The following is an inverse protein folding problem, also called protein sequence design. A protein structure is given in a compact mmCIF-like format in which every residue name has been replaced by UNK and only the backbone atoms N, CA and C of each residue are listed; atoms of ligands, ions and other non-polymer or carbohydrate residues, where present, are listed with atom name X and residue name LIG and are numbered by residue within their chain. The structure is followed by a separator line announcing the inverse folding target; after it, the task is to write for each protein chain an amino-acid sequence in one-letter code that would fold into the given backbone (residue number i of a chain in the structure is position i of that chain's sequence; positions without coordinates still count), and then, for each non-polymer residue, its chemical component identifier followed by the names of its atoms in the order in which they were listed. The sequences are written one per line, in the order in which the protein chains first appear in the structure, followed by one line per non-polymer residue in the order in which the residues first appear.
data_IF_398923492816
#
_entry.id   IF_398923492816
#
_cell.length_a   1.000
_cell.length_b   1.000
_cell.length_c   1.000
_cell.angle_alpha   90.00
_cell.angle_beta   90.00
_cell.angle_gamma   90.00
#
_symmetry.space_group_name_H-M   'P 1'
#
loop_
_entity.id
_entity.type
_entity.pdbx_description
1 polymer ?
#
# COMPACT_ATOMS: atom_id res chain seq x y z
N UNK A 1 27.18 12.69 22.97
CA UNK A 1 27.11 13.38 21.22
C UNK A 1 25.54 13.26 20.58
N UNK A 2 24.41 13.58 21.13
CA UNK A 2 23.13 13.14 20.75
C UNK A 2 22.89 14.24 19.60
N UNK A 3 22.89 13.29 18.40
CA UNK A 3 22.00 13.99 17.07
C UNK A 3 20.85 15.07 16.73
N UNK A 4 21.01 16.28 17.09
CA UNK A 4 19.88 17.29 16.80
C UNK A 4 19.34 16.92 15.63
N UNK A 5 18.12 16.39 15.40
CA UNK A 5 17.35 16.65 14.50
C UNK A 5 17.50 17.78 13.80
N UNK A 6 17.57 18.01 12.52
CA UNK A 6 17.37 19.44 11.76
C UNK A 6 16.14 19.86 12.17
N UNK A 7 16.06 21.25 12.15
CA UNK A 7 14.84 22.49 12.77
C UNK A 7 13.42 22.08 12.00
N UNK A 8 13.75 21.85 10.44
CA UNK A 8 12.59 21.63 9.61
C UNK A 8 11.47 20.96 10.09
N UNK A 9 11.89 19.03 10.62
CA UNK A 9 10.95 18.14 10.77
C UNK A 9 9.79 18.86 12.00
N UNK A 10 10.30 19.32 12.76
CA UNK A 10 9.33 20.48 14.07
C UNK A 10 8.46 20.73 13.43
N UNK A 11 8.15 21.21 12.45
CA UNK A 11 7.04 22.20 12.43
C UNK A 11 5.67 21.01 11.87
N UNK A 12 5.72 20.09 11.43
CA UNK A 12 4.91 19.66 10.63
C UNK A 12 4.18 18.13 11.52
N UNK A 13 4.37 18.54 12.82
CA UNK A 13 4.43 17.02 13.87
C UNK A 13 2.84 17.28 14.60
N UNK A 14 2.06 18.57 14.19
CA UNK A 14 0.48 18.56 14.81
C UNK A 14 -0.77 18.63 14.19
N UNK A 15 -0.44 17.58 12.80
CA UNK A 15 -1.98 17.30 12.54
C UNK A 15 -2.44 15.78 12.89
N UNK A 16 -3.55 15.56 13.43
CA UNK A 16 -3.70 14.40 13.33
C UNK A 16 -4.02 13.26 14.67
N UNK A 17 -4.38 13.46 15.73
CA UNK A 17 -4.68 12.01 16.47
C UNK A 17 -5.50 11.17 15.83
N UNK A 18 -5.60 10.53 14.63
CA UNK A 18 -6.15 9.67 14.07
C UNK A 18 -5.83 8.50 15.17
N UNK A 19 -7.45 7.87 15.90
CA UNK A 19 -7.46 6.68 16.45
C UNK A 19 -7.33 5.93 15.66
N UNK A 20 -6.50 5.42 14.89
CA UNK A 20 -5.68 3.93 14.28
C UNK A 20 -6.29 2.87 15.45
N UNK A 21 -7.21 2.53 15.28
CA UNK A 21 -7.78 1.09 15.72
C UNK A 21 -7.09 0.17 15.24
N UNK A 22 -6.38 -0.52 16.22
CA UNK A 22 -5.76 -1.50 16.00
C UNK A 22 -6.47 -2.50 14.85
N UNK A 23 -6.36 -2.66 13.47
CA UNK A 23 -6.64 -3.79 12.58
C UNK A 23 -6.10 -4.70 12.17
N UNK A 24 -6.01 -6.25 13.23
CA UNK A 24 -5.23 -7.10 12.35
C UNK A 24 -5.57 -7.28 11.17
N UNK A 25 -5.48 -6.61 9.98
CA UNK A 25 -5.44 -7.14 8.56
C UNK A 25 -4.53 -6.40 7.31
N UNK A 26 -4.88 -6.53 6.61
CA UNK A 26 -4.89 -5.86 4.99
C UNK A 26 -4.83 -4.47 5.49
N UNK A 27 -4.32 -3.26 5.03
CA UNK A 27 -4.09 -1.63 4.82
C UNK A 27 -4.41 -1.65 3.46
N UNK A 28 -5.98 -1.72 3.28
CA UNK A 28 -6.48 -0.51 1.68
C UNK A 28 -6.88 0.42 1.98
N UNK A 29 -6.33 0.85 0.80
CA UNK A 29 -6.61 2.73 0.11
C UNK A 29 -7.31 2.69 -1.13
N UNK A 30 -7.97 3.74 -1.18
CA UNK A 30 -8.33 3.97 -2.40
C UNK A 30 -7.51 4.57 -3.34
N UNK A 31 -7.31 4.34 -4.65
CA UNK A 31 -6.07 4.37 -5.48
C UNK A 31 -6.13 5.54 -5.75
N UNK A 32 -4.98 6.77 -5.69
CA UNK A 32 -4.96 7.53 -6.08
C UNK A 32 -5.39 8.40 -7.12
N UNK A 33 -5.96 9.49 -7.71
CA UNK A 33 -6.28 10.14 -8.52
C UNK A 33 -5.47 10.00 -9.82
N UNK A 34 -5.31 9.91 -10.89
CA UNK A 34 -4.31 9.60 -12.39
C UNK A 34 -3.13 10.95 -12.16
N UNK A 35 -1.91 10.34 -12.18
CA UNK A 35 -0.84 11.19 -11.99
C UNK A 35 -0.51 11.96 -10.59
N UNK A 36 -1.40 11.03 -9.68
CA UNK A 36 -1.00 10.88 -8.42
C UNK A 36 -0.45 9.27 -7.91
N UNK A 37 0.09 8.94 -6.64
CA UNK A 37 0.87 7.60 -6.76
C UNK A 37 1.20 7.87 -4.92
N UNK A 38 0.59 8.21 -4.33
CA UNK A 38 1.08 8.22 -2.80
C UNK A 38 0.00 8.05 -2.16
N UNK A 39 0.09 6.71 -1.03
CA UNK A 39 -1.49 6.29 -0.35
C UNK A 39 -0.71 6.37 0.88
N UNK A 40 -1.69 6.41 1.90
CA UNK A 40 -1.42 6.29 3.40
C UNK A 40 -0.79 7.72 3.71
N UNK A 41 -0.19 7.43 4.58
CA UNK A 41 0.40 8.65 5.87
C UNK A 41 1.16 7.53 6.80
N UNK A 42 2.21 8.82 6.85
CA UNK A 42 3.23 8.32 8.59
C UNK A 42 2.24 9.03 9.58
N UNK A 43 2.91 7.88 10.72
CA UNK A 43 1.65 8.11 11.73
C UNK A 43 3.11 7.33 12.94
N UNK A 44 3.16 8.77 13.65
CA UNK A 44 4.18 8.68 15.04
C UNK A 44 3.27 8.09 16.50
N UNK A 45 3.84 7.18 16.83
CA UNK A 45 3.01 6.50 18.26
C UNK A 45 4.34 6.86 19.48
N UNK A 46 3.81 7.05 20.58
CA UNK A 46 4.35 6.85 21.64
C UNK A 46 4.83 5.36 21.53
N UNK A 47 6.50 5.36 22.61
CA UNK A 47 6.83 4.09 22.46
C UNK A 47 6.96 3.37 23.93
N UNK A 48 6.64 2.41 24.21
CA UNK A 48 5.95 1.17 25.26
C UNK A 48 7.13 0.49 25.56
N UNK A 49 7.41 0.90 26.84
CA UNK A 49 8.71 0.10 27.82
C UNK A 49 8.47 -1.67 27.22
N UNK A 50 7.29 -1.88 27.18
CA UNK A 50 7.00 -3.71 26.66
C UNK A 50 6.63 -3.98 25.44
N UNK A 51 7.14 -3.31 24.62
CA UNK A 51 7.17 -3.37 23.01
C UNK A 51 8.29 -3.41 22.69
N UNK A 52 8.66 -4.52 21.74
CA UNK A 52 9.92 -4.51 20.70
C UNK A 52 9.15 -4.08 19.60
N UNK A 53 10.39 -3.42 18.27
CA UNK A 53 9.82 -3.17 17.06
C UNK A 53 8.98 -4.39 16.52
N UNK A 54 9.29 -5.17 17.18
CA UNK A 54 8.72 -6.50 15.94
C UNK A 54 6.86 -6.56 16.80
N UNK A 55 7.44 -6.21 18.02
CA UNK A 55 5.20 -6.40 18.33
C UNK A 55 4.33 -5.30 17.88
N UNK A 56 5.20 -3.97 17.66
CA UNK A 56 4.85 -2.60 17.17
C UNK A 56 4.40 -3.36 15.42
N UNK A 57 5.33 -4.05 15.00
CA UNK A 57 5.41 -4.23 13.10
C UNK A 57 4.17 -5.34 13.08
N UNK A 58 3.85 -6.42 13.92
CA UNK A 58 3.08 -7.21 13.35
C UNK A 58 1.55 -6.64 14.20
N UNK A 59 1.49 -5.45 15.02
CA UNK A 59 0.24 -5.29 15.47
C UNK A 59 -0.03 -4.24 14.44
N UNK A 60 0.61 -3.70 14.04
CA UNK A 60 0.04 -2.23 12.64
C UNK A 60 0.68 -2.88 11.34
N UNK A 61 0.50 -4.66 10.91
CA UNK A 61 0.79 -5.07 10.16
C UNK A 61 1.89 -4.07 8.89
N UNK A 62 3.05 -3.47 9.46
CA UNK A 62 4.34 -3.75 8.67
C UNK A 62 5.43 -4.49 8.92
N UNK A 63 6.32 -4.58 7.97
CA UNK A 63 7.51 -5.13 7.97
C UNK A 63 8.43 -5.00 8.68
N UNK A 64 9.34 -5.74 9.48
CA UNK A 64 10.55 -5.91 10.46
C UNK A 64 11.53 -4.92 10.06
N UNK A 65 12.05 -5.32 8.91
CA UNK A 65 12.89 -4.23 8.03
C UNK A 65 12.49 -2.61 7.70
N UNK A 66 11.09 -2.56 7.33
CA UNK A 66 10.56 -1.92 6.90
C UNK A 66 10.41 -0.48 8.45
N UNK A 67 10.24 -1.28 9.85
CA UNK A 67 9.97 -0.48 10.81
C UNK A 67 11.24 -0.03 11.40
N UNK A 68 12.09 -0.78 11.17
CA UNK A 68 13.72 -0.64 11.56
C UNK A 68 14.23 0.46 10.99
N UNK A 69 14.24 0.58 9.55
CA UNK A 69 14.36 1.66 8.44
C UNK A 69 14.42 2.98 9.17
N UNK A 70 13.01 2.86 9.37
CA UNK A 70 12.37 3.83 9.49
C UNK A 70 12.52 4.62 11.17
N UNK A 71 13.19 3.67 11.81
CA UNK A 71 13.22 4.08 12.98
C UNK A 71 14.98 4.07 13.23
N UNK A 72 15.53 4.59 12.84
CA UNK A 72 17.26 4.66 13.17
C UNK A 72 17.47 4.93 14.55
N UNK A 73 18.26 4.36 15.08
CA UNK A 73 18.93 4.15 16.64
C UNK A 73 17.95 4.14 17.62
N UNK A 74 16.64 3.43 17.02
CA UNK A 74 15.82 2.80 18.68
C UNK A 74 16.03 1.05 18.51
N UNK A 75 16.23 1.33 19.81
CA UNK A 75 16.91 -0.46 20.46
C UNK A 75 15.17 -1.44 20.19
N UNK A 76 15.87 -2.41 18.99
CA UNK A 76 14.60 -2.94 18.18
C UNK A 76 14.09 -3.75 19.43
N UNK A 77 14.44 -4.17 20.74
CA UNK A 77 14.09 -5.04 21.64
C UNK A 77 13.68 -4.60 22.64
N UNK A 78 14.06 -3.20 22.89
CA UNK A 78 13.12 -2.36 24.36
C UNK A 78 13.24 -0.92 23.80
N UNK A 79 11.77 -0.95 23.22
CA UNK A 79 11.43 0.58 23.08
C UNK A 79 10.80 1.47 24.33
N UNK A 80 11.56 2.62 24.13
CA UNK A 80 11.44 3.96 25.19
C UNK A 80 10.06 4.73 25.22
N UNK A 81 9.88 5.16 26.50
CA UNK A 81 8.94 5.68 27.04
C UNK A 81 8.49 7.03 26.05
N UNK A 82 9.86 7.68 26.00
CA UNK A 82 10.09 9.08 25.47
C UNK A 82 10.46 9.32 23.83
N UNK A 83 10.58 8.27 23.00
CA UNK A 83 10.80 7.69 21.68
C UNK A 83 9.45 7.58 20.96
N UNK A 84 9.54 8.70 19.74
CA UNK A 84 8.68 8.33 18.82
C UNK A 84 9.02 7.50 18.30
N UNK A 85 7.77 6.41 17.63
CA UNK A 85 8.06 4.81 16.92
C UNK A 85 7.31 5.72 15.86
N UNK A 86 8.36 5.88 14.41
CA UNK A 86 7.21 6.05 13.36
C UNK A 86 6.75 5.01 12.60
N UNK A 87 5.82 5.09 12.31
CA UNK A 87 5.28 3.70 11.57
C UNK A 87 5.29 4.01 10.00
N UNK A 88 6.19 3.39 9.38
CA UNK A 88 6.12 3.61 7.55
C UNK A 88 4.70 2.92 7.18
N UNK A 89 3.75 3.93 7.41
CA UNK A 89 2.29 3.45 6.73
C UNK A 89 1.66 4.23 5.68
N UNK A 90 2.96 5.17 4.66
CA UNK A 90 2.67 5.42 4.05
C UNK A 90 3.73 5.06 2.60
N UNK A 91 3.13 4.95 1.15
CA UNK A 91 3.73 4.15 0.57
C UNK A 91 3.57 5.36 -1.02
N UNK A 92 4.82 5.12 -2.01
CA UNK A 92 4.47 5.75 -2.92
C UNK A 92 4.20 4.28 -4.06
N UNK A 93 3.31 3.85 -4.38
CA UNK A 93 2.73 2.96 -5.61
C UNK A 93 4.11 3.01 -6.66
N UNK A 94 4.54 1.49 -7.15
CA UNK A 94 5.95 1.38 -7.70
C UNK A 94 5.25 1.59 -9.34
N UNK A 95 6.02 1.97 -10.10
CA UNK A 95 6.04 2.65 -11.26
C UNK A 95 5.48 1.04 -12.53
N UNK A 96 4.56 0.63 -12.55
CA UNK A 96 4.03 -0.85 -12.91
C UNK A 96 2.45 -0.77 -13.15
N UNK A 97 1.91 -1.64 -14.02
CA UNK A 97 0.28 -1.41 -14.33
C UNK A 97 -0.21 -1.84 -12.65
N UNK A 98 -1.37 -0.83 -12.17
CA UNK A 98 -1.97 -0.85 -11.15
C UNK A 98 -3.20 -2.12 -11.83
N UNK A 99 -2.58 -3.79 -11.84
CA UNK A 99 -3.94 -4.66 -11.84
C UNK A 99 -2.74 -6.12 -11.15
N UNK A 100 -3.66 -6.48 -10.96
CA UNK A 100 -3.06 -7.96 -10.18
C UNK A 100 -2.30 -7.88 -9.26
N UNK A 101 -1.19 -8.46 -9.07
CA UNK A 101 -0.73 -8.63 -7.91
C UNK A 101 0.89 -7.80 -8.12
N UNK A 102 1.40 -6.65 -7.82
CA UNK A 102 2.79 -6.30 -7.64
C UNK A 102 3.89 -6.24 -6.42
N UNK A 103 4.49 -7.24 -6.62
CA UNK A 103 5.69 -7.28 -5.76
C UNK A 103 7.11 -6.11 -6.08
N UNK A 104 7.03 -5.68 -4.99
CA UNK A 104 8.40 -4.71 -4.81
C UNK A 104 9.44 -5.75 -3.88
N UNK A 105 10.41 -5.96 -4.40
CA UNK A 105 11.66 -6.69 -3.45
C UNK A 105 12.36 -5.88 -2.61
N UNK A 106 12.30 -4.54 -3.11
CA UNK A 106 13.39 -3.68 -2.67
C UNK A 106 12.55 -3.00 -1.26
N UNK A 107 11.73 -3.25 -1.24
CA UNK A 107 10.33 -2.60 0.08
C UNK A 107 9.75 -3.82 0.91
N UNK A 108 10.01 -5.08 0.26
CA UNK A 108 9.32 -6.25 0.70
C UNK A 108 7.46 -5.91 1.23
N UNK A 109 7.12 -5.41 0.10
CA UNK A 109 5.49 -5.47 -0.02
C UNK A 109 5.05 -5.84 -1.06
N UNK A 110 3.92 -6.39 -1.21
CA UNK A 110 2.90 -7.01 -1.78
C UNK A 110 1.71 -5.71 -2.33
N UNK A 111 1.37 -5.40 -3.39
CA UNK A 111 0.16 -4.46 -3.64
C UNK A 111 -0.71 -5.54 -4.42
N UNK A 112 -1.90 -5.58 -3.99
CA UNK A 112 -2.66 -6.74 -4.80
C UNK A 112 -4.08 -4.89 -5.49
N UNK A 113 -4.23 -4.86 -6.61
CA UNK A 113 -5.05 -4.16 -7.42
C UNK A 113 -6.20 -4.97 -7.71
N UNK A 114 -7.68 -5.22 -6.99
CA UNK A 114 -8.83 -6.07 -7.38
C UNK A 114 -9.24 -5.74 -8.49
N UNK A 115 -9.77 -6.41 -9.46
CA UNK A 115 -10.55 -6.06 -10.52
C UNK A 115 -11.72 -5.02 -9.94
N UNK A 116 -11.95 -4.01 -11.24
CA UNK A 116 -13.04 -3.03 -10.74
C UNK A 116 -14.06 -3.60 -10.55
N UNK A 117 -15.00 -2.93 -9.41
CA UNK A 117 -16.10 -3.38 -9.50
C UNK A 117 -16.95 -2.30 -9.66
N UNK A 118 -18.43 -2.34 -10.28
CA UNK A 118 -19.21 -1.23 -11.16
C UNK A 118 -19.62 -0.53 -9.51
N UNK A 119 -19.65 0.67 -9.44
CA UNK A 119 -20.60 1.35 -8.59
C UNK A 119 -19.56 1.63 -7.63
N UNK A 120 -17.91 0.48 -7.70
CA UNK A 120 -17.20 1.31 -6.09
C UNK A 120 -15.86 1.87 -6.87
N UNK A 121 -15.39 2.34 -5.84
CA UNK A 121 -13.85 3.10 -6.54
C UNK A 121 -12.86 2.12 -6.40
N UNK A 122 -11.88 1.85 -7.61
CA UNK A 122 -10.67 1.44 -7.38
C UNK A 122 -9.48 1.34 -6.12
N UNK A 123 -9.52 0.44 -5.70
CA UNK A 123 -8.66 0.31 -4.38
C UNK A 123 -7.23 -0.45 -4.92
N UNK A 124 -6.28 -0.26 -4.13
CA UNK A 124 -4.65 -0.93 -3.77
C UNK A 124 -4.95 -1.38 -2.04
N UNK A 125 -4.80 -2.90 -1.79
CA UNK A 125 -4.58 -3.72 -0.90
C UNK A 125 -3.01 -3.99 -0.67
N UNK A 126 -2.56 -3.61 0.35
CA UNK A 126 -0.95 -4.03 0.91
C UNK A 126 -0.37 -4.91 1.63
N UNK A 127 0.58 -5.53 1.65
CA UNK A 127 0.66 -6.37 2.43
C UNK A 127 2.55 -6.81 2.82
N UNK A 128 2.92 -6.57 3.80
CA UNK A 128 4.18 -7.05 3.82
C UNK A 128 4.41 -7.96 4.08
N UNK A 129 5.67 -8.94 3.05
CA UNK A 129 6.04 -9.98 2.82
C UNK A 129 7.70 -10.27 3.42
N UNK A 130 7.69 -11.33 3.56
CA UNK A 130 9.43 -11.32 3.64
C UNK A 130 9.64 -12.66 2.13
N UNK A 131 11.00 -12.33 1.66
CA UNK A 131 11.38 -12.65 0.65
C UNK A 131 12.90 -13.59 0.57
N UNK A 132 13.40 -13.83 -1.02
CA UNK A 132 14.52 -14.44 -0.91
C UNK A 132 15.65 -13.62 -0.21
N UNK A 133 16.53 -14.83 0.79
CA UNK A 133 18.16 -14.12 0.84
C UNK A 133 19.02 -13.77 -0.03
N UNK A 134 20.29 -13.57 -0.18
CA UNK A 134 21.02 -13.31 -1.29
C UNK A 134 21.07 -14.86 -2.06
N UNK A 135 21.59 -15.72 -1.32
CA UNK A 135 21.75 -17.04 -2.42
C UNK A 135 20.58 -17.95 -2.55
N UNK A 136 19.51 -17.45 -2.15
CA UNK A 136 18.26 -17.65 -2.79
C UNK A 136 16.98 -16.34 -3.06
N UNK A 137 17.30 -16.38 -4.37
CA UNK A 137 16.46 -14.75 -4.78
C UNK A 137 15.27 -14.99 -5.19
N UNK A 138 14.18 -14.33 -4.87
CA UNK A 138 12.92 -14.15 -5.52
C UNK A 138 13.54 -13.78 -6.42
N UNK A 139 12.41 -14.75 -7.83
CA UNK A 139 13.08 -14.39 -9.12
C UNK A 139 12.09 -12.82 -9.78
N UNK A 140 12.78 -12.10 -10.25
CA UNK A 140 12.05 -10.71 -11.26
C UNK A 140 11.22 -11.31 -12.56
N UNK A 141 10.21 -10.23 -12.44
CA UNK A 141 9.46 -10.22 -14.05
C UNK A 141 8.54 -10.70 -13.64
N UNK A 142 7.88 -11.07 -14.69
CA UNK A 142 6.30 -11.18 -15.13
C UNK A 142 5.82 -12.95 -14.93
N UNK A 143 4.78 -13.26 -14.23
CA UNK A 143 4.05 -14.64 -13.89
C UNK A 143 2.32 -14.17 -13.73
N UNK A 144 1.88 -14.92 -12.84
CA UNK A 144 0.93 -15.53 -12.57
C UNK A 144 0.50 -16.60 -11.66
N UNK A 145 -0.75 -16.55 -10.90
CA UNK A 145 -1.36 -17.64 -9.89
C UNK A 145 -1.69 -18.16 -10.80
N UNK A 146 -1.07 -19.64 -10.92
CA UNK A 146 -1.89 -20.88 -11.16
C UNK A 146 -2.11 -21.87 -10.24
N UNK A 147 -2.35 -21.76 -9.27
CA UNK A 147 -3.00 -22.51 -8.12
C UNK A 147 -2.66 -22.55 -6.54
N UNK A 148 -4.16 -22.53 -5.94
CA UNK A 148 -4.36 -21.99 -4.85
C UNK A 148 -4.34 -23.31 -3.86
N UNK A 149 -4.18 -23.71 -2.92
CA UNK A 149 -3.96 -24.89 -1.90
C UNK A 149 -4.05 -24.14 -0.78
N UNK A 150 -5.35 -24.21 0.00
CA UNK A 150 -5.92 -24.26 1.45
C UNK A 150 -4.92 -25.63 2.11
N UNK A 151 -4.52 -25.28 3.03
CA UNK A 151 -3.81 -26.72 4.58
C UNK A 151 -2.98 -27.26 3.17
N UNK A 152 -1.87 -26.66 3.05
CA UNK A 152 -0.83 -27.50 1.84
C UNK A 152 -0.12 -28.60 2.82
N UNK A 153 0.11 -29.76 2.24
CA UNK A 153 1.19 -30.28 2.91
C UNK A 153 2.70 -30.02 2.09
N UNK A 154 3.47 -29.38 3.21
CA UNK A 154 5.24 -29.25 2.55
C UNK A 154 5.99 -30.41 2.34
N UNK A 155 6.31 -30.49 0.95
CA UNK A 155 7.47 -31.32 0.68
C UNK A 155 8.81 -30.79 0.46
N UNK A 156 9.89 -30.33 1.54
CA UNK A 156 10.72 -29.77 1.23
C UNK A 156 11.58 -30.19 0.10
N UNK A 157 12.02 -29.04 -0.90
CA UNK A 157 12.98 -29.43 -1.86
C UNK A 157 14.25 -29.84 -1.42
N UNK A 158 14.94 -30.68 -2.57
CA UNK A 158 16.26 -31.43 -2.19
C UNK A 158 17.58 -30.61 -1.88
N UNK A 159 17.32 -29.22 -2.48
CA UNK A 159 18.24 -28.36 -2.10
C UNK A 159 18.24 -27.90 -0.75
N UNK A 160 16.95 -27.34 -0.18
CA UNK A 160 16.79 -27.18 0.89
C UNK A 160 17.00 -27.87 2.07
N UNK A 161 16.62 -29.59 2.08
CA UNK A 161 16.82 -30.78 2.83
C UNK A 161 18.70 -30.75 3.01
N UNK A 162 19.15 -30.10 1.63
CA UNK A 162 20.98 -30.49 1.61
C UNK A 162 21.19 -29.82 2.96
N UNK A 163 20.54 -28.10 2.78
CA UNK A 163 21.22 -26.85 3.63
C UNK A 163 21.22 -27.39 4.59
N UNK A 164 19.73 -28.02 5.18
CA UNK A 164 19.38 -28.08 6.71
C UNK A 164 20.46 -29.23 7.06
N UNK A 165 20.56 -30.43 6.56
CA UNK A 165 21.33 -31.59 6.76
C UNK A 165 22.94 -30.83 7.13
N UNK A 166 23.17 -30.57 6.19
CA UNK A 166 24.74 -29.65 6.56
C UNK A 166 24.99 -28.88 7.77
N UNK A 167 23.53 -28.50 8.46
CA UNK A 167 23.63 -27.63 9.50
C UNK A 167 23.15 -28.87 10.95
N UNK A 168 23.42 -30.29 10.72
CA UNK A 168 22.29 -31.22 11.46
C UNK A 168 21.04 -31.27 11.56
N UNK A 169 20.24 -30.38 10.47
CA UNK A 169 18.95 -30.64 10.71
C UNK A 169 18.70 -31.24 9.69
N UNK A 170 17.64 -32.38 10.22
CA UNK A 170 17.32 -33.38 8.98
C UNK A 170 15.91 -33.16 8.71
N UNK A 171 15.46 -32.54 8.29
CA UNK A 171 14.30 -32.37 7.47
C UNK A 171 13.55 -33.57 6.96
N UNK A 172 11.72 -34.03 7.34
CA UNK A 172 11.18 -35.05 6.67
C UNK A 172 10.92 -35.29 5.19
N UNK A 173 10.59 -35.88 4.70
CA UNK A 173 10.37 -35.89 3.48
C UNK A 173 9.10 -35.18 3.16
N UNK A 174 7.89 -34.96 4.10
CA UNK A 174 7.01 -34.38 4.01
C UNK A 174 6.47 -33.59 5.28
N UNK A 175 5.77 -32.69 5.63
CA UNK A 175 5.05 -32.18 6.51
C UNK A 175 3.54 -31.93 6.20
N UNK A 176 2.59 -32.51 7.00
CA UNK A 176 1.59 -32.37 6.88
C UNK A 176 0.94 -30.92 7.38
N UNK A 177 -0.43 -30.78 6.47
CA UNK A 177 -1.19 -29.57 7.06
C UNK A 177 -1.19 -29.02 8.35
N UNK A 178 -0.90 -27.57 8.96
CA UNK A 178 -0.98 -27.90 10.54
C UNK A 178 -0.44 -26.85 10.93
N UNK A 179 -0.59 -26.52 12.43
CA UNK A 179 0.23 -25.27 12.95
C UNK A 179 2.02 -25.45 13.16
N UNK A 180 2.80 -26.62 12.70
CA UNK A 180 4.01 -26.26 12.21
C UNK A 180 4.89 -26.63 11.08
N UNK A 181 3.19 -26.33 10.01
CA UNK A 181 3.74 -26.37 8.51
C UNK A 181 4.51 -24.78 8.26
N UNK A 182 5.37 -24.97 7.63
CA UNK A 182 6.19 -23.46 7.05
C UNK A 182 5.75 -22.58 6.04
N UNK A 183 4.44 -23.66 5.51
CA UNK A 183 3.71 -22.52 4.20
C UNK A 183 2.82 -21.95 5.10
N UNK A 184 2.47 -22.47 6.32
CA UNK A 184 0.74 -21.67 6.93
C UNK A 184 -0.08 -22.54 6.22
N UNK A 185 -1.45 -21.63 6.68
CA UNK A 185 -2.84 -22.62 6.05
C UNK A 185 -3.03 -22.30 4.80
N UNK A 186 -2.34 -21.51 4.03
CA UNK A 186 -2.64 -21.36 2.47
C UNK A 186 -1.98 -20.63 1.50
N UNK A 187 -1.34 -21.23 0.39
CA UNK A 187 -0.43 -21.19 -0.21
C UNK A 187 -0.92 -20.68 -1.73
N UNK A 188 -1.04 -19.84 -2.47
CA UNK A 188 -0.51 -19.19 -3.79
C UNK A 188 0.45 -20.02 -4.60
N UNK A 189 0.69 -20.89 -5.70
CA UNK A 189 1.62 -21.33 -6.63
C UNK A 189 1.65 -20.40 -7.47
N UNK A 190 2.97 -19.41 -8.16
CA UNK A 190 3.23 -19.02 -8.83
C UNK A 190 4.02 -20.11 -10.21
N UNK A 191 3.64 -19.32 -11.47
CA UNK A 191 4.22 -19.65 -12.95
C UNK A 191 5.24 -20.03 -13.06
N UNK A 192 6.25 -19.60 -12.10
CA UNK A 192 7.70 -19.43 -11.70
C UNK A 192 7.55 -21.14 -10.93
N UNK A 193 8.34 -22.31 -11.58
CA UNK A 193 8.15 -23.50 -10.64
C UNK A 193 9.08 -23.11 -9.07
N UNK A 194 8.49 -24.06 -8.59
CA UNK A 194 8.91 -23.66 -7.54
C UNK A 194 8.71 -22.47 -6.38
N UNK A 195 8.21 -21.88 -7.05
CA UNK A 195 7.82 -20.11 -6.03
C UNK A 195 6.40 -20.17 -5.74
N UNK A 196 5.85 -19.65 -4.42
CA UNK A 196 4.78 -19.32 -3.59
C UNK A 196 4.55 -17.71 -3.38
N UNK A 197 3.63 -17.58 -2.94
CA UNK A 197 2.94 -16.23 -1.81
C UNK A 197 2.17 -17.70 -0.80
N UNK A 198 3.06 -17.78 0.35
CA UNK A 198 2.11 -18.58 1.60
C UNK A 198 2.33 -17.86 2.96
N UNK A 199 1.50 -18.43 3.97
CA UNK A 199 2.18 -17.61 4.98
C UNK A 199 2.70 -18.64 5.97
N UNK A 200 2.77 -18.63 7.13
CA UNK A 200 3.81 -19.15 7.95
C UNK A 200 3.54 -19.29 8.76
N UNK A 201 4.17 -20.28 10.01
CA UNK A 201 3.88 -20.77 11.33
C UNK A 201 5.12 -19.91 12.14
N UNK A 202 5.76 -18.87 11.43
CA UNK A 202 6.67 -18.06 12.45
C UNK A 202 6.40 -16.59 11.67
N UNK A 203 5.38 -16.07 12.40
CA UNK A 203 5.04 -14.56 11.81
C UNK A 203 5.78 -13.36 12.24
N UNK A 204 6.80 -13.34 13.07
CA UNK A 204 8.17 -11.96 13.91
C UNK A 204 8.60 -12.25 12.90
N UNK A 205 9.05 -12.95 11.75
CA UNK A 205 9.97 -12.93 10.77
C UNK A 205 9.53 -12.23 9.44
N UNK A 206 8.01 -11.50 9.54
CA UNK A 206 7.49 -10.85 8.19
C UNK A 206 8.73 -9.82 8.18
N UNK A 207 8.82 -9.54 6.80
CA UNK A 207 9.49 -8.62 6.68
C UNK A 207 10.57 -8.50 6.27
N UNK A 208 11.35 -9.49 6.39
CA UNK A 208 12.72 -9.91 6.48
C UNK A 208 13.56 -10.72 5.21
N UNK A 209 14.79 -10.74 4.78
CA UNK A 209 15.16 -11.44 3.79
C UNK A 209 15.82 -12.68 4.49
N UNK A 210 14.37 -13.58 4.27
CA UNK A 210 14.88 -14.80 5.35
C UNK A 210 14.41 -16.16 4.84
N UNK A 211 13.92 -16.04 3.56
CA UNK A 211 13.42 -17.48 3.06
C UNK A 211 14.09 -18.34 1.66
N UNK A 212 13.69 -19.09 1.05
CA UNK A 212 14.68 -19.78 -0.19
C UNK A 212 13.87 -19.34 -1.49
N UNK A 213 13.50 -18.27 -1.60
CA UNK A 213 12.89 -17.57 -2.53
C UNK A 213 11.79 -17.27 -2.92
N UNK A 214 10.58 -18.77 -1.94
CA UNK A 214 9.37 -17.96 -2.11
C UNK A 214 9.21 -16.56 -0.65
N UNK A 215 7.90 -15.90 -1.02
CA UNK A 215 7.27 -15.06 -0.54
C UNK A 215 6.34 -14.95 0.10
N UNK A 216 6.69 -14.71 1.73
CA UNK A 216 5.65 -15.22 2.92
C UNK A 216 5.28 -13.73 3.55
N UNK A 217 4.17 -13.69 3.57
CA UNK A 217 2.96 -13.47 4.24
C UNK A 217 2.33 -13.47 6.23
N UNK A 218 1.83 -12.07 6.48
CA UNK A 218 1.27 -12.61 8.25
C UNK A 218 0.36 -13.83 7.65
N UNK A 219 0.03 -14.67 8.62
CA UNK A 219 -1.08 -16.11 8.45
C UNK A 219 -2.40 -15.25 7.79
N UNK A 220 -3.02 -13.86 8.67
CA UNK A 220 -4.25 -13.27 7.92
C UNK A 220 -4.28 -12.45 6.65
N UNK A 221 -2.73 -11.89 6.44
CA UNK A 221 -3.14 -11.29 5.27
C UNK A 221 -2.44 -12.27 4.69
N UNK A 222 -2.23 -13.37 4.18
CA UNK A 222 -2.19 -14.84 2.91
C UNK A 222 -3.44 -15.59 2.74
N UNK A 223 -4.04 -15.17 3.96
CA UNK A 223 -5.80 -15.68 4.25
C UNK A 223 -6.84 -14.84 3.26
N UNK A 224 -6.59 -13.61 3.69
CA UNK A 224 -7.08 -12.65 2.64
C UNK A 224 -7.11 -12.39 1.42
N UNK A 225 -5.54 -12.07 1.23
CA UNK A 225 -4.91 -12.72 -0.78
C UNK A 225 -5.84 -13.29 -1.15
N UNK A 226 -5.59 -14.73 -0.70
CA UNK A 226 -6.28 -15.87 -0.96
C UNK A 226 -7.79 -16.15 -1.02
N UNK A 227 -8.71 -15.43 -0.71
CA UNK A 227 -9.96 -15.25 -0.65
C UNK A 227 -10.12 -14.39 -1.92
N UNK A 228 -9.31 -13.52 -1.71
CA UNK A 228 -9.48 -11.97 -3.02
C UNK A 228 -8.97 -12.64 -4.44
N UNK A 229 -7.77 -13.30 -4.69
CA UNK A 229 -7.27 -13.77 -5.70
C UNK A 229 -7.55 -14.44 -6.43
N UNK A 230 -8.07 -14.85 -7.76
CA UNK A 230 -8.55 -15.97 -8.27
C UNK A 230 -7.02 -16.50 -8.78
N UNK A 231 -7.41 -17.96 -9.46
CA UNK A 231 -6.25 -18.65 -10.12
C UNK A 231 -6.21 -17.31 -11.66
N UNK A 232 -4.99 -17.95 -12.10
CA UNK A 232 -5.10 -16.69 -13.48
C UNK A 232 -4.45 -15.29 -12.93
N UNK A 233 -4.66 -14.91 -11.95
CA UNK A 233 -4.23 -13.26 -11.20
C UNK A 233 -2.13 -12.97 -11.55
N UNK A 234 -2.29 -12.00 -12.81
CA UNK A 234 -0.82 -11.21 -12.77
C UNK A 234 -0.42 -10.91 -11.48
N UNK A 235 1.06 -11.48 -11.94
CA UNK A 235 1.78 -11.59 -10.94
C UNK A 235 2.83 -10.86 -11.34
N UNK A 236 3.43 -9.65 -10.91
CA UNK A 236 4.44 -9.07 -11.56
C UNK A 236 5.98 -8.85 -10.44
N UNK A 237 6.91 -9.31 -10.20
CA UNK A 237 8.21 -9.23 -9.48
C UNK A 237 9.24 -8.27 -9.93
N UNK A 238 9.01 -7.18 -8.76
CA UNK A 238 10.05 -5.95 -9.58
C UNK A 238 11.00 -5.63 -8.35
N UNK A 239 12.05 -4.79 -8.65
CA UNK A 239 13.15 -4.55 -7.17
C UNK A 239 13.55 -3.16 -8.05
N UNK A 240 12.45 -2.10 -7.15
CA UNK A 240 12.41 -0.55 -7.50
C UNK A 240 12.80 -0.25 -5.93
N UNK A 241 14.28 0.45 -5.28
CA UNK A 241 14.38 0.67 -4.13
C UNK A 241 14.38 2.25 -4.13
N UNK A 242 13.93 3.10 -5.58
CA UNK A 242 13.66 4.20 -5.31
C UNK A 242 12.16 4.42 -6.44
N UNK A 243 11.20 5.50 -5.46
CA UNK A 243 10.12 5.28 -5.79
C UNK A 243 9.97 7.49 -5.94
N UNK A 244 9.28 7.84 -6.98
CA UNK A 244 8.88 9.36 -6.68
C UNK A 244 7.61 9.18 -6.99
N UNK A 245 6.68 10.47 -6.26
CA UNK A 245 5.33 10.29 -6.99
C UNK A 245 4.75 11.46 -6.27
N UNK A 246 3.78 11.61 -6.85
CA UNK A 246 2.60 12.83 -6.62
C UNK A 246 2.00 12.62 -6.17
N UNK A 247 1.46 13.75 -4.59
CA UNK A 247 0.10 14.13 -3.70
C UNK A 247 0.16 15.55 -3.93
N UNK A 248 -1.02 16.06 -4.73
CA UNK A 248 -1.60 16.69 -5.13
C UNK A 248 -0.22 17.60 -5.58
N UNK A 249 0.30 18.68 -5.38
CA UNK A 249 0.96 19.28 -6.14
C UNK A 249 2.20 19.40 -5.54
N UNK A 250 2.77 18.33 -4.40
CA UNK A 250 4.51 18.13 -4.04
C UNK A 250 4.59 16.60 -4.68
N UNK A 251 5.68 16.28 -5.06
CA UNK A 251 6.82 15.21 -5.22
C UNK A 251 7.14 14.82 -3.57
N UNK A 252 6.53 13.33 -3.63
CA UNK A 252 7.44 12.87 -3.19
C UNK A 252 8.47 11.93 -3.55
N UNK A 253 9.07 11.45 -2.69
CA UNK A 253 10.45 10.91 -3.17
C UNK A 253 10.87 9.47 -1.52
N UNK A 254 10.90 8.39 -2.10
CA UNK A 254 11.17 7.26 -1.30
C UNK A 254 11.94 6.14 -1.63
N UNK A 255 13.07 5.76 -0.71
CA UNK A 255 14.24 5.18 -1.23
C UNK A 255 14.45 4.32 0.15
N UNK A 256 15.19 2.84 -0.10
CA UNK A 256 15.17 1.54 0.80
C UNK A 256 16.30 1.65 -0.01
N UNK A 257 16.98 0.39 1.07
CA UNK A 257 18.47 0.18 1.08
C UNK A 257 18.56 -0.58 -0.35
N UNK A 258 19.58 -0.79 -0.90
CA UNK A 258 19.82 -1.59 -1.92
C UNK A 258 19.71 -3.12 -1.61
N UNK A 259 19.37 -3.78 -2.62
CA UNK A 259 19.54 -5.62 -2.33
C UNK A 259 20.77 -6.09 -1.77
N UNK A 260 21.77 -5.68 -2.52
CA UNK A 260 23.40 -6.07 -2.38
C UNK A 260 24.05 -5.05 -1.16
N UNK A 261 23.23 -4.53 -0.23
CA UNK A 261 24.00 -3.38 0.59
C UNK A 261 25.26 -3.68 1.66
N UNK A 262 25.06 -4.92 2.02
CA UNK A 262 26.38 -5.60 2.90
C UNK A 262 26.97 -6.30 2.28
N UNK A 263 26.98 -6.97 0.76
CA UNK A 263 28.17 -6.84 0.01
C UNK A 263 28.73 -5.68 -1.09
N UNK A 264 28.09 -4.99 -1.04
CA UNK A 264 28.41 -3.75 -1.78
C UNK A 264 28.28 -2.45 -1.07
N UNK A 265 28.45 -1.94 -0.39
CA UNK A 265 28.79 -0.59 0.36
C UNK A 265 28.90 0.49 -0.60
N UNK A 266 29.87 0.40 -2.11
CA UNK A 266 29.94 1.02 -2.91
C UNK A 266 28.76 1.65 -3.58
N UNK A 267 27.63 0.51 -3.43
CA UNK A 267 26.68 0.99 -4.67
C UNK A 267 25.35 1.76 -4.04
N UNK A 268 25.59 2.19 -2.66
CA UNK A 268 24.67 3.87 -2.06
C UNK A 268 25.79 4.93 -2.49
N UNK A 269 26.89 4.60 -3.62
CA UNK A 269 27.01 6.31 -4.04
C UNK A 269 26.92 6.32 -5.31
N UNK A 270 26.19 5.12 -5.73
CA UNK A 270 25.89 6.22 -7.64
C UNK A 270 24.49 6.43 -6.93
N UNK A 271 24.07 7.65 -7.26
CA UNK A 271 22.75 8.27 -7.58
C UNK A 271 22.00 8.29 -8.73
N UNK A 272 22.24 7.69 -9.65
CA UNK A 272 21.72 7.97 -10.99
C UNK A 272 20.23 7.60 -11.05
N UNK A 273 20.10 6.21 -10.74
CA UNK A 273 19.28 5.54 -10.48
C UNK A 273 17.87 6.28 -9.51
N UNK A 274 18.03 6.86 -8.57
CA UNK A 274 17.00 8.09 -8.01
C UNK A 274 16.86 8.87 -8.80
N UNK A 275 18.02 9.70 -9.47
CA UNK A 275 17.58 10.74 -10.24
C UNK A 275 16.75 10.60 -11.42
N UNK A 276 17.10 9.07 -12.04
CA UNK A 276 16.41 8.86 -13.78
C UNK A 276 14.91 8.91 -12.67
N UNK A 277 14.80 8.09 -11.33
CA UNK A 277 13.07 8.20 -10.85
C UNK A 277 12.53 9.41 -10.92
N UNK A 278 13.23 10.81 -10.34
CA UNK A 278 12.54 11.25 -10.41
C UNK A 278 12.51 12.45 -11.49
N UNK A 279 13.42 12.64 -12.24
CA UNK A 279 13.44 13.10 -13.54
C UNK A 279 12.36 11.91 -14.23
N UNK A 280 11.64 11.16 -14.22
CA UNK A 280 10.78 10.16 -14.89
C UNK A 280 9.11 11.09 -14.18
N UNK A 281 9.46 11.45 -13.17
CA UNK A 281 8.55 11.90 -12.28
C UNK A 281 7.80 13.57 -12.75
N UNK A 282 8.69 14.33 -12.92
CA UNK A 282 8.43 15.02 -13.07
C UNK A 282 8.29 15.52 -14.60
N UNK A 283 8.28 14.87 -15.27
CA UNK A 283 8.68 14.67 -16.81
C UNK A 283 7.12 15.06 -17.89
N UNK A 284 7.31 16.29 -18.37
CA UNK A 284 6.15 16.90 -19.15
C UNK A 284 5.17 17.72 -17.92
N UNK A 285 5.56 17.68 -16.79
CA UNK A 285 4.81 18.64 -15.84
C UNK A 285 5.77 19.95 -15.46
N UNK A 286 4.78 21.13 -15.65
CA UNK A 286 6.31 22.56 -15.27
C UNK A 286 6.16 22.20 -13.71
N UNK A 287 7.31 22.24 -13.32
CA UNK A 287 7.45 22.23 -11.74
C UNK A 287 9.04 23.17 -11.53
N UNK A 288 8.83 22.69 -10.15
CA UNK A 288 10.06 24.30 -9.30
C UNK A 288 11.36 23.08 -9.59
N UNK A 289 12.44 23.67 -9.75
CA UNK A 289 13.67 23.28 -9.52
C UNK A 289 13.88 22.62 -8.79
N UNK A 290 14.50 21.20 -9.06
CA UNK A 290 14.53 20.15 -8.55
C UNK A 290 16.18 20.09 -7.95
N UNK A 291 15.93 20.26 -6.15
CA UNK A 291 16.83 20.08 -5.06
C UNK A 291 17.83 18.57 -5.08
N UNK A 292 18.86 18.59 -5.93
CA UNK A 292 19.39 17.38 -5.99
C UNK A 292 20.30 17.14 -4.95
N UNK A 293 20.79 18.44 -4.21
CA UNK A 293 21.06 17.67 -2.84
C UNK A 293 20.04 17.33 -1.81
N UNK A 294 18.76 17.95 -1.60
CA UNK A 294 17.87 16.98 -1.08
C UNK A 294 17.28 15.76 -1.19
N UNK A 295 17.42 15.57 -2.68
CA UNK A 295 16.92 14.01 -3.27
C UNK A 295 18.09 13.01 -2.70
N UNK A 296 19.44 13.45 -3.09
CA UNK A 296 20.79 12.77 -2.52
C UNK A 296 20.85 12.14 -1.20
N UNK A 297 20.08 13.38 -0.07
CA UNK A 297 20.44 13.28 1.31
C UNK A 297 19.21 11.75 1.74
N UNK A 298 17.59 12.43 0.67
CA UNK A 298 16.55 10.88 0.88
C UNK A 298 17.68 9.84 0.37
N UNK A 299 18.05 9.40 -0.72
CA UNK A 299 18.73 8.55 -0.95
C UNK A 299 20.10 7.73 0.03
N UNK A 300 20.65 8.19 0.37
CA UNK A 300 21.53 8.27 1.59
C UNK A 300 20.95 7.97 2.68
N UNK A 301 19.83 8.04 3.40
CA UNK A 301 18.88 7.78 4.56
C UNK A 301 18.21 6.48 4.30
N UNK A 302 17.76 6.31 2.99
CA UNK A 302 17.06 5.26 2.62
C UNK A 302 15.89 4.46 3.96
N UNK A 303 15.26 5.40 4.48
CA UNK A 303 14.66 4.80 5.73
C UNK A 303 12.90 4.40 5.39
N UNK A 304 13.12 4.27 3.66
CA UNK A 304 11.64 3.49 2.74
C UNK A 304 10.52 4.37 3.56
N UNK A 305 10.47 5.85 3.89
CA UNK A 305 9.22 5.96 4.63
C UNK A 305 9.19 7.19 3.08
N UNK A 306 8.15 7.47 2.53
CA UNK A 306 8.20 8.75 1.61
C UNK A 306 8.29 9.95 2.60
N UNK A 307 9.42 10.91 1.36
CA UNK A 307 9.86 12.33 2.00
C UNK A 307 8.60 13.54 1.33
N UNK A 308 8.12 14.42 1.90
CA UNK A 308 7.76 15.56 1.10
C UNK A 308 8.82 16.55 0.29
N UNK A 309 9.12 16.33 -0.95
CA UNK A 309 10.31 17.36 -1.66
C UNK A 309 9.99 18.86 -1.43
N UNK A 310 10.95 19.53 -1.65
CA UNK A 310 10.86 20.86 -2.40
C UNK A 310 9.74 21.13 -3.82
N UNK A 311 10.14 19.83 -4.70
CA UNK A 311 10.08 20.02 -5.61
C UNK A 311 8.06 20.16 -5.92
N UNK A 312 7.57 21.42 -6.29
CA UNK A 312 6.16 21.55 -6.58
C UNK A 312 5.89 21.68 -8.12
N UNK A 313 4.44 21.15 -8.26
CA UNK A 313 3.65 21.15 -9.74
C UNK A 313 3.01 22.74 -9.56
N UNK A 314 2.93 23.38 -10.59
CA UNK A 314 1.93 24.39 -10.88
C UNK A 314 0.43 23.24 -11.19
N UNK A 315 -0.18 23.54 -10.51
CA UNK A 315 -1.63 23.20 -10.70
C UNK A 315 -1.96 23.92 -12.10
N UNK A 316 -2.53 23.28 -13.25
CA UNK A 316 -3.08 23.77 -14.60
C UNK A 316 -4.12 24.42 -13.66
N UNK A 317 -4.07 26.06 -14.01
CA UNK A 317 -5.33 26.81 -14.00
C UNK A 317 -6.11 25.78 -15.00
N UNK A 318 -7.11 25.36 -13.93
CA UNK A 318 -8.58 24.92 -14.71
C UNK A 318 -9.19 26.03 -15.48
N UNK A 319 -9.24 26.85 -16.38
CA UNK A 319 -9.84 28.00 -16.88
C UNK A 319 -11.22 27.25 -16.81
N UNK A 320 -12.00 27.55 -15.84
CA UNK A 320 -13.07 27.83 -16.26
C UNK A 320 -13.83 28.11 -17.28
N UNK A 321 -14.77 27.61 -18.38
CA UNK A 321 -15.38 28.30 -19.31
C UNK A 321 -15.67 29.39 -18.99
N UNK A 322 -15.35 30.10 -19.40
CA UNK A 322 -15.87 31.82 -18.86
C UNK A 322 -17.44 31.75 -19.47
N UNK A 323 -18.07 31.93 -17.78
CA UNK A 323 -19.38 32.08 -18.01
C UNK A 323 -20.00 33.20 -19.13
N UNK A 324 -20.54 32.31 -19.98
CA UNK A 324 -21.48 33.53 -20.63
C UNK A 324 -22.19 34.31 -19.77
N UNK A 325 -21.24 35.92 -20.47
CA UNK A 325 -22.33 37.26 -19.66
C UNK A 325 -23.43 36.73 -20.26
N UNK A 326 -24.39 36.63 -18.79
CA UNK A 326 -26.01 36.86 -18.76
C UNK A 326 -26.08 37.68 -19.59
N UNK A 327 -26.63 37.86 -21.04
CA UNK A 327 -27.41 38.65 -21.82
C UNK A 327 -28.46 39.16 -21.34
N UNK A 328 -28.31 40.64 -20.79
CA UNK A 328 -29.66 41.21 -20.34
C UNK A 328 -30.96 40.97 -21.13
N UNK A 329 -31.75 40.40 -20.34
CA UNK A 329 -33.07 40.00 -20.84
C UNK A 329 -34.09 41.46 -21.22
N UNK A 330 -34.41 41.51 -22.56
CA UNK A 330 -34.96 42.45 -23.03
C UNK A 330 -35.72 42.56 -21.70
N UNK A 331 -36.54 44.32 -21.49
CA UNK A 331 -37.53 44.75 -20.58
C UNK A 331 -39.23 44.07 -21.10
N UNK A 332 -39.51 43.69 -19.78
CA UNK A 332 -41.00 42.77 -20.20
C UNK A 332 -42.18 43.97 -20.68
N UNK A 333 -42.92 43.74 -21.44
CA UNK A 333 -43.98 44.40 -21.89
C UNK A 333 -44.95 45.06 -20.76
N UNK A 334 -45.27 45.64 -20.38
CA UNK A 334 -46.64 46.73 -19.63
C UNK A 334 -47.31 45.54 -19.05
N UNK A 335 -48.06 45.33 -17.93
CA UNK A 335 -49.29 44.75 -17.71
C UNK A 335 -50.85 45.05 -18.16
N UNK A 336 -51.42 44.38 -18.81
CA UNK A 336 -52.53 44.46 -18.92
C UNK A 336 -53.37 44.17 -18.10
N UNK A 337 -54.49 45.52 -18.00
CA UNK A 337 -55.31 45.41 -16.93
C UNK A 337 -56.36 43.87 -16.43
N UNK A 338 -55.85 42.96 -15.85
CA UNK A 338 -57.26 42.09 -15.65
C UNK A 338 -58.41 42.84 -15.41
N UNK A 339 -59.57 42.90 -15.49
CA UNK A 339 -60.88 42.62 -15.54
C UNK A 339 -60.89 41.50 -14.70
N UNK A 340 -62.11 41.92 -13.36
CA UNK A 340 -62.04 41.16 -12.34
C UNK A 340 -64.08 40.46 -12.98
N UNK A 341 -64.30 39.30 -12.95
CA UNK A 341 -65.12 38.15 -13.34
C UNK A 341 -65.66 37.63 -11.69
N UNK A 342 -66.72 37.39 -10.88
CA UNK A 342 -67.46 36.64 -10.28
C UNK A 342 -67.34 35.15 -10.23
N UNK A 343 -67.87 34.78 -8.91
CA UNK A 343 -67.81 33.36 -8.65
C UNK A 343 -69.05 32.52 -9.05
N UNK A 344 -68.76 31.43 -9.67
CA UNK A 344 -70.05 30.16 -9.24
C UNK A 344 -69.64 29.07 -8.79
N UNK A 345 -70.40 28.08 -8.02
CA UNK A 345 -70.66 27.31 -6.81
C UNK A 345 -69.85 26.23 -6.91
N UNK A 346 -70.16 24.99 -5.69
CA UNK A 346 -68.99 24.08 -5.86
C UNK A 346 -70.63 22.96 -6.24
N UNK A 347 -69.96 21.92 -6.60
CA UNK A 347 -70.71 20.89 -6.25
C UNK A 347 -69.88 19.66 -5.83
N UNK A 348 -70.43 18.87 -5.01
CA UNK A 348 -69.96 17.68 -4.36
C UNK A 348 -70.80 16.10 -4.98
N UNK A 349 -70.23 15.74 -4.80
CA UNK A 349 -70.50 14.34 -4.66
C UNK A 349 -69.03 13.05 -4.90
N UNK A 350 -68.56 12.47 -3.42
CA UNK A 350 -69.61 11.26 -3.18
C UNK A 350 -68.28 10.21 -3.68
N UNK A 351 -68.00 9.55 -3.01
CA UNK A 351 -67.97 7.90 -2.42
C UNK A 351 -67.16 6.91 -3.62
N UNK A 352 -66.43 6.09 -3.36
CA UNK A 352 -66.27 5.09 -2.03
C UNK A 352 -65.27 4.31 -2.21
N UNK A 353 -64.80 3.65 -1.28
CA UNK A 353 -64.24 2.84 -1.09
C UNK A 353 -64.53 1.42 -0.96
N UNK A 354 -63.35 0.62 -1.57
CA UNK A 354 -63.27 -0.80 -1.64
C UNK A 354 -61.44 -0.88 -1.25
N UNK A 355 -61.83 -1.67 0.17
CA UNK A 355 -60.88 -2.90 0.14
C UNK A 355 -61.22 -4.59 0.61
N UNK A 356 -60.55 -5.35 1.11
CA UNK A 356 -59.56 -6.09 0.52
C UNK A 356 -59.91 -7.64 0.45
N UNK A 357 -58.51 -8.31 -0.11
CA UNK A 357 -59.11 -9.56 1.17
C UNK A 357 -57.54 -10.27 0.21
N UNK A 358 -56.82 -10.73 1.86
CA UNK A 358 -56.46 -11.84 1.79
C UNK A 358 -56.45 -13.07 1.32
N UNK A 359 -55.52 -14.16 1.03
CA UNK A 359 -55.39 -15.72 1.19
C UNK A 359 -54.38 -15.86 0.90
N UNK A 360 -53.97 -17.05 1.71
CA UNK A 360 -52.86 -17.75 2.30
C UNK A 360 -53.10 -19.02 1.78
N UNK A 361 -52.39 -20.07 1.76
CA UNK A 361 -52.11 -21.43 1.46
C UNK A 361 -51.53 -21.77 -0.20
N UNK A 362 -50.87 -22.24 -0.24
CA UNK A 362 -49.92 -23.71 0.63
C UNK A 362 -48.59 -23.78 0.08
#
# INVERSE_FOLDING_TARGET
MTPTLPHRLRRWLLAGLAFLSPVAGAASFPLPPPGEAVIGEVVALPGERRDTLSDIARRYNVGWDAIRQANPGVDAWMVDRDVAIILPTQYILPAAPREGIVLNLAEMRVYYYPPAKAGHPREVVTYPASIGRMDWRTPLGATKIVRKTENPVWNPPASIKREHAEKGDFLPDSVPAGDDNPLGRHALYLGHAGYLIHGTNRPYGIGMRVTHGCVRLYPEDVEELFGRVPVGTKVLMLDAPFKAGWKGNVLYVEAHPAFNEEAEPEAHKDISPIRQVVLDAVRGQPHSAVDWTEIELIARQATGVPVATSITRSQAVVEQPAQPEAVAAPPAPPARAQTKTAPRPQDSARAKAVAPQTKTRS
#
